data_IF_850974610706
#
_entry.id   IF_850974610706
#
_cell.length_a   1.000
_cell.length_b   1.000
_cell.length_c   1.000
_cell.angle_alpha   90.00
_cell.angle_beta   90.00
_cell.angle_gamma   90.00
#
_symmetry.space_group_name_H-M   'P 1'
#
loop_
_entity.id
_entity.type
_entity.pdbx_description
1 polymer ?
#
# COMPACT_ATOMS: atom_id res chain seq x y z
N UNK A 1 -28.94 -51.68 -13.10
CA UNK A 1 -29.05 -51.78 -11.57
C UNK A 1 -28.06 -50.91 -10.86
N UNK A 2 -28.36 -49.94 -10.96
CA UNK A 2 -28.42 -48.71 -10.07
C UNK A 2 -27.17 -48.64 -9.41
N UNK A 3 -26.73 -46.70 -9.94
CA UNK A 3 -27.43 -45.61 -8.92
C UNK A 3 -26.30 -45.29 -7.67
N UNK A 4 -25.86 -44.10 -7.47
CA UNK A 4 -25.86 -42.84 -7.65
C UNK A 4 -24.37 -42.08 -7.60
N UNK A 5 -23.93 -41.41 -8.35
CA UNK A 5 -24.42 -39.77 -8.06
C UNK A 5 -23.59 -39.38 -6.52
N UNK A 6 -22.32 -38.73 -6.80
CA UNK A 6 -21.92 -37.60 -5.58
C UNK A 6 -20.99 -36.99 -6.26
N UNK A 7 -21.46 -35.50 -6.80
CA UNK A 7 -20.51 -34.30 -6.74
C UNK A 7 -20.11 -33.54 -5.78
N UNK A 8 -18.69 -33.85 -5.44
CA UNK A 8 -17.66 -32.74 -4.92
C UNK A 8 -17.45 -31.96 -6.11
N UNK A 9 -18.10 -31.13 -6.23
CA UNK A 9 -17.12 -29.43 -7.02
C UNK A 9 -16.17 -29.12 -5.57
N UNK A 10 -14.87 -29.78 -5.18
CA UNK A 10 -13.92 -29.08 -4.61
C UNK A 10 -13.42 -27.92 -5.75
N UNK A 11 -13.41 -26.69 -6.05
CA UNK A 11 -12.93 -25.80 -6.39
C UNK A 11 -11.79 -25.75 -6.01
N UNK A 12 -11.04 -26.34 -6.04
CA UNK A 12 -9.18 -25.79 -5.61
C UNK A 12 -8.70 -24.76 -6.63
N UNK A 13 -8.59 -24.20 -6.80
CA UNK A 13 -7.65 -23.02 -7.25
C UNK A 13 -6.33 -23.71 -7.44
N UNK A 14 -6.45 -24.56 -8.78
CA UNK A 14 -5.24 -25.32 -9.04
C UNK A 14 -3.99 -24.05 -10.32
N UNK A 15 -4.12 -22.93 -9.43
CA UNK A 15 -2.93 -22.47 -9.98
C UNK A 15 -1.66 -23.10 -10.16
N UNK A 16 -1.21 -24.26 -9.22
CA UNK A 16 0.02 -24.93 -9.19
C UNK A 16 0.18 -26.00 -9.42
N UNK A 17 -0.62 -26.85 -10.37
CA UNK A 17 -0.45 -28.25 -10.78
C UNK A 17 0.38 -28.01 -11.60
N UNK A 18 1.30 -27.34 -12.74
CA UNK A 18 2.22 -27.29 -13.90
C UNK A 18 3.33 -26.89 -13.41
N UNK A 19 4.10 -26.61 -12.18
CA UNK A 19 5.13 -26.55 -11.40
C UNK A 19 5.65 -27.37 -11.80
N UNK A 20 6.30 -28.05 -13.17
CA UNK A 20 7.65 -28.92 -13.23
C UNK A 20 9.27 -27.79 -13.25
N UNK A 21 9.55 -27.65 -11.71
CA UNK A 21 10.56 -27.84 -11.73
C UNK A 21 11.94 -28.60 -12.01
N UNK A 22 11.68 -28.62 -13.59
CA UNK A 22 12.88 -28.92 -13.99
C UNK A 22 14.31 -28.76 -13.74
N UNK A 23 14.74 -27.83 -13.38
CA UNK A 23 15.83 -26.74 -13.28
C UNK A 23 16.60 -26.64 -11.68
N UNK A 24 17.24 -26.51 -11.55
CA UNK A 24 17.87 -26.80 -9.77
C UNK A 24 17.44 -25.24 -9.81
N UNK A 25 16.45 -24.92 -8.50
CA UNK A 25 15.92 -23.57 -8.05
C UNK A 25 17.42 -23.28 -7.20
N UNK A 26 17.58 -21.82 -8.00
CA UNK A 26 18.73 -21.13 -7.53
C UNK A 26 17.92 -20.46 -6.43
N UNK A 27 18.18 -20.80 -5.07
CA UNK A 27 17.38 -20.25 -3.50
C UNK A 27 18.65 -19.25 -3.36
N UNK A 28 18.22 -18.18 -3.59
CA UNK A 28 18.83 -16.78 -2.76
C UNK A 28 18.33 -16.23 -1.92
N UNK A 29 18.81 -16.20 -0.65
CA UNK A 29 18.52 -14.96 0.77
C UNK A 29 18.41 -13.68 0.25
N UNK A 30 17.29 -13.00 0.59
CA UNK A 30 17.49 -11.51 0.20
C UNK A 30 17.84 -10.59 1.95
N UNK A 31 17.28 -11.14 2.97
CA UNK A 31 17.77 -9.98 3.70
C UNK A 31 17.28 -10.62 5.58
N UNK A 32 17.85 -10.43 6.53
CA UNK A 32 17.70 -10.64 7.95
C UNK A 32 16.07 -9.97 8.74
N UNK A 33 15.75 -10.46 9.50
CA UNK A 33 14.19 -9.78 9.96
C UNK A 33 14.31 -9.33 10.92
N UNK A 34 15.90 -8.99 11.48
CA UNK A 34 16.10 -8.85 12.78
C UNK A 34 16.37 -9.09 13.99
N UNK A 35 16.04 -8.57 14.82
CA UNK A 35 16.13 -8.82 16.45
C UNK A 35 14.64 -8.99 17.30
N UNK A 36 14.06 -8.21 16.37
CA UNK A 36 12.85 -7.04 17.43
C UNK A 36 11.55 -8.05 16.61
N UNK A 37 12.00 -8.40 15.75
CA UNK A 37 10.38 -9.27 14.48
C UNK A 37 10.56 -10.81 14.92
N UNK A 38 9.08 -11.16 15.39
CA UNK A 38 9.18 -12.58 15.78
C UNK A 38 8.80 -13.35 14.23
N UNK A 39 7.81 -12.92 13.67
CA UNK A 39 7.73 -13.20 12.05
C UNK A 39 8.26 -12.39 10.62
N UNK A 40 8.21 -12.94 9.73
CA UNK A 40 8.27 -12.10 8.29
C UNK A 40 7.48 -11.84 8.30
N UNK A 41 7.78 -10.50 7.88
CA UNK A 41 6.26 -9.44 7.29
C UNK A 41 6.95 -9.40 6.11
N UNK A 42 5.88 -9.73 4.78
CA UNK A 42 6.72 -9.47 3.36
C UNK A 42 4.99 -8.87 2.87
N UNK A 43 5.34 -7.52 2.12
CA UNK A 43 4.17 -7.37 1.32
C UNK A 43 3.87 -7.00 -0.06
N UNK A 44 3.11 -6.88 -0.69
CA UNK A 44 3.30 -6.89 -2.41
C UNK A 44 2.56 -4.74 -2.38
N UNK A 45 3.02 -4.09 -2.92
CA UNK A 45 2.61 -2.99 -3.25
C UNK A 45 2.53 -2.57 -4.80
N UNK A 46 1.32 -3.12 -5.43
CA UNK A 46 1.18 -3.17 -7.25
C UNK A 46 1.46 -1.62 -7.48
N UNK A 47 0.86 -0.51 -7.04
CA UNK A 47 1.05 0.65 -7.56
C UNK A 47 2.26 1.15 -7.23
N UNK A 48 3.42 0.87 -7.29
CA UNK A 48 4.37 1.17 -7.28
C UNK A 48 5.83 0.00 -7.81
N UNK A 49 4.65 -1.43 -8.17
CA UNK A 49 5.04 -2.31 -8.58
C UNK A 49 6.59 -3.10 -7.89
N UNK A 50 6.51 -2.98 -6.52
CA UNK A 50 7.59 -3.26 -5.42
C UNK A 50 6.53 -4.32 -4.72
N UNK A 51 7.66 -5.08 -3.88
CA UNK A 51 7.76 -6.00 -2.56
C UNK A 51 8.21 -5.16 -1.53
N UNK A 52 7.53 -5.02 -0.02
CA UNK A 52 8.20 -4.38 0.74
C UNK A 52 8.46 -5.67 2.05
N UNK A 53 9.18 -5.89 3.01
CA UNK A 53 9.97 -6.51 3.91
C UNK A 53 10.31 -5.49 5.41
N UNK A 54 9.73 -6.29 5.99
CA UNK A 54 9.82 -5.97 7.57
C UNK A 54 11.37 -6.19 7.80
N UNK A 55 12.13 -5.21 8.87
CA UNK A 55 12.84 -5.62 9.51
C UNK A 55 12.98 -4.43 10.58
N UNK A 56 13.12 -5.71 11.91
CA UNK A 56 12.16 -4.94 13.04
C UNK A 56 11.17 -3.84 12.84
N UNK A 57 11.33 -2.63 12.78
CA UNK A 57 10.30 -1.37 12.52
C UNK A 57 10.32 -0.67 11.59
N UNK A 58 11.17 -1.18 10.36
CA UNK A 58 11.62 -0.67 9.27
C UNK A 58 10.99 -1.51 8.28
N UNK A 59 10.69 -0.48 7.28
CA UNK A 59 10.22 -1.57 5.78
C UNK A 59 10.86 -1.14 4.63
N UNK A 60 11.26 -1.80 4.44
CA UNK A 60 12.39 -1.87 3.07
C UNK A 60 11.90 -2.48 1.83
N UNK A 61 11.81 -1.46 0.46
CA UNK A 61 11.01 -1.42 -0.58
C UNK A 61 12.27 -2.21 -1.78
N UNK A 62 11.96 -3.34 -2.64
CA UNK A 62 12.13 -3.95 -3.71
C UNK A 62 11.27 -3.88 -4.55
N UNK A 63 12.03 -3.81 -6.38
CA UNK A 63 11.36 -3.86 -7.27
C UNK A 63 10.93 -5.09 -7.49
N UNK A 64 9.57 -5.75 -8.39
CA UNK A 64 9.67 -7.21 -8.24
C UNK A 64 10.58 -7.92 -9.11
N UNK A 65 11.50 -7.09 -10.17
CA UNK A 65 12.46 -7.73 -11.02
C UNK A 65 13.68 -6.72 -10.77
N UNK A 66 14.20 -6.30 -10.01
CA UNK A 66 15.48 -5.04 -9.57
C UNK A 66 16.32 -5.48 -8.61
N UNK A 67 17.44 -4.91 -8.03
CA UNK A 67 17.90 -4.32 -7.61
C UNK A 67 17.38 -4.06 -6.23
N UNK A 68 17.96 -4.42 -4.81
CA UNK A 68 17.14 -3.84 -3.66
C UNK A 68 17.29 -2.31 -3.00
N UNK A 69 16.25 -1.03 -3.10
CA UNK A 69 16.45 -0.13 -3.01
C UNK A 69 17.13 0.23 -1.33
N UNK A 70 18.33 0.66 -1.14
CA UNK A 70 18.72 0.65 0.08
C UNK A 70 17.88 1.19 1.06
N UNK A 71 17.04 2.17 0.61
CA UNK A 71 16.69 3.79 0.68
C UNK A 71 14.97 2.78 1.81
N UNK A 72 15.46 2.66 3.55
CA UNK A 72 13.89 2.40 4.06
C UNK A 72 13.06 3.85 3.93
N UNK A 73 11.75 3.23 3.62
CA UNK A 73 11.05 4.45 3.30
C UNK A 73 10.07 5.13 3.86
N UNK A 74 9.69 3.84 5.08
CA UNK A 74 8.47 3.59 5.94
C UNK A 74 9.47 3.53 7.58
N UNK A 75 9.15 3.93 8.75
CA UNK A 75 9.22 3.47 10.14
C UNK A 75 8.30 3.41 11.02
N UNK A 76 7.66 2.70 11.21
CA UNK A 76 6.65 2.30 12.32
C UNK A 76 6.83 2.52 14.06
N UNK A 77 6.12 2.78 14.65
CA UNK A 77 6.92 3.02 16.04
C UNK A 77 7.33 1.88 17.03
N UNK A 78 6.94 0.42 16.80
CA UNK A 78 7.45 -0.48 17.10
C UNK A 78 7.58 -1.78 15.95
N UNK A 79 7.52 -2.67 16.00
CA UNK A 79 8.12 -3.96 15.21
C UNK A 79 6.70 -4.61 15.05
N UNK A 80 6.10 -4.40 13.75
CA UNK A 80 5.01 -5.06 13.43
C UNK A 80 4.34 -6.79 13.64
N UNK A 81 3.80 -6.62 14.33
CA UNK A 81 3.08 -8.15 13.87
C UNK A 81 2.25 -8.78 12.70
N UNK A 82 2.25 -8.06 11.92
CA UNK A 82 1.24 -7.97 10.54
C UNK A 82 0.96 -6.55 9.43
N UNK A 83 1.65 -6.52 8.47
CA UNK A 83 1.04 -5.66 7.57
C UNK A 83 0.48 -5.66 6.23
N UNK A 84 -0.70 -5.00 6.13
CA UNK A 84 -1.21 -4.87 5.13
C UNK A 84 -1.19 -3.92 4.37
N UNK A 85 -1.62 -3.70 2.95
CA UNK A 85 -1.55 -2.16 2.08
C UNK A 85 -3.32 -2.36 1.44
N UNK A 86 -3.31 -1.03 1.61
CA UNK A 86 -4.35 -0.95 1.00
C UNK A 86 -3.97 0.87 0.68
N UNK A 87 -3.65 0.71 -0.90
CA UNK A 87 -3.36 1.97 -1.33
C UNK A 87 -3.80 3.15 -0.99
N UNK A 88 -3.58 3.95 -0.93
CA UNK A 88 -1.63 4.42 -0.42
C UNK A 88 -1.40 4.43 1.10
N UNK A 89 -2.20 3.52 1.76
CA UNK A 89 -1.93 3.56 2.99
C UNK A 89 -1.21 1.82 3.66
N UNK A 90 -0.46 2.01 4.29
CA UNK A 90 0.17 0.79 5.16
C UNK A 90 -0.76 0.85 6.62
N UNK A 91 -1.15 -0.74 6.21
CA UNK A 91 -2.08 -0.25 7.98
C UNK A 91 -0.99 -1.33 8.70
N UNK A 92 -0.11 -0.87 9.79
CA UNK A 92 0.58 -2.49 10.75
C UNK A 92 -0.13 -2.16 11.94
N UNK A 93 -0.21 -3.93 11.99
CA UNK A 93 -0.93 -4.49 13.62
C UNK A 93 0.23 -4.44 14.41
N UNK A 94 0.38 -3.91 15.31
CA UNK A 94 1.36 -3.59 16.03
C UNK A 94 1.28 -4.66 17.50
N UNK A 95 1.79 -4.69 18.75
CA UNK A 95 1.66 -5.19 19.84
C UNK A 95 0.27 -4.38 20.57
N UNK A 96 -0.06 -5.69 21.24
CA UNK A 96 -1.21 -5.07 22.57
C UNK A 96 -2.54 -4.28 21.17
N UNK A 97 -2.35 -4.45 20.25
CA UNK A 97 -3.61 -4.30 19.42
C UNK A 97 -3.98 -3.25 18.92
N UNK A 98 -2.60 -2.29 18.80
CA UNK A 98 -2.46 -0.75 18.22
C UNK A 98 -2.82 -1.44 16.31
N UNK A 99 -3.32 -0.33 15.99
CA UNK A 99 -3.23 -0.18 14.05
C UNK A 99 -2.65 0.90 13.97
N UNK A 100 -1.67 1.41 13.27
CA UNK A 100 -0.69 2.10 12.66
C UNK A 100 -0.98 2.37 11.32
N UNK A 101 -1.50 3.78 10.79
CA UNK A 101 -1.35 3.74 9.76
C UNK A 101 -0.46 4.79 9.48
N UNK A 102 0.42 4.33 7.76
CA UNK A 102 1.27 5.29 7.60
C UNK A 102 0.72 5.57 5.95
N UNK A 103 0.68 6.57 5.45
CA UNK A 103 0.91 6.59 3.53
C UNK A 103 2.60 6.08 3.04
N UNK A 104 2.93 5.75 2.44
CA UNK A 104 3.81 5.14 1.94
C UNK A 104 4.61 6.25 1.10
N UNK A 105 4.18 7.38 0.61
CA UNK A 105 4.70 8.35 -0.05
C UNK A 105 3.60 9.32 -0.09
N UNK A 106 4.24 10.69 0.46
CA UNK A 106 5.38 10.87 1.07
C UNK A 106 5.13 9.64 2.74
N UNK A 107 6.60 9.28 3.31
CA UNK A 107 6.17 8.37 4.57
C UNK A 107 5.70 8.92 5.77
N UNK A 108 4.58 9.33 6.11
CA UNK A 108 3.94 9.84 6.95
C UNK A 108 2.98 9.15 7.85
N UNK A 109 2.94 9.25 9.20
CA UNK A 109 2.14 8.98 9.79
C UNK A 109 0.30 9.18 9.85
N UNK A 110 -0.29 8.97 9.17
CA UNK A 110 -1.37 9.16 9.89
C UNK A 110 -2.21 9.16 10.95
N UNK A 111 -2.25 7.83 11.05
CA UNK A 111 -3.03 8.04 12.92
C UNK A 111 -2.59 6.79 13.28
N UNK A 112 -3.01 6.62 14.62
CA UNK A 112 -3.21 5.39 15.28
C UNK A 112 -4.41 5.25 15.71
N UNK A 113 -5.04 3.64 15.75
CA UNK A 113 -5.75 3.05 16.73
C UNK A 113 -5.93 2.56 17.51
N UNK A 114 -6.45 2.09 18.50
CA UNK A 114 -6.19 1.09 19.66
C UNK A 114 -7.59 -0.47 19.73
N UNK A 115 -7.11 -1.31 19.59
CA UNK A 115 -8.11 -2.24 19.65
C UNK A 115 -7.72 -3.20 20.75
N UNK A 116 -8.85 -4.08 21.06
CA UNK A 116 -8.54 -4.99 22.35
C UNK A 116 -8.24 -5.88 22.42
N UNK A 117 -6.89 -6.37 22.46
CA UNK A 117 -6.58 -7.57 21.98
C UNK A 117 -6.38 -7.98 20.40
N UNK A 118 -6.29 -7.03 19.79
CA UNK A 118 -6.01 -7.50 18.11
C UNK A 118 -4.72 -8.40 17.95
N UNK A 119 -4.94 -9.24 17.27
CA UNK A 119 -3.86 -9.97 16.88
C UNK A 119 -4.21 -10.76 15.06
N UNK A 120 -5.16 -9.93 14.50
CA UNK A 120 -5.38 -10.62 13.33
C UNK A 120 -5.64 -9.36 12.78
N UNK A 121 -5.27 -8.95 11.15
CA UNK A 121 -5.65 -7.93 10.08
C UNK A 121 -5.31 -8.46 8.62
N UNK A 122 -6.27 -8.16 8.19
CA UNK A 122 -6.61 -8.59 6.74
C UNK A 122 -7.42 -7.57 5.37
N UNK A 123 -7.16 -7.52 4.13
CA UNK A 123 -7.60 -6.47 3.43
C UNK A 123 -8.94 -6.68 3.21
N UNK A 124 -9.61 -6.05 2.82
CA UNK A 124 -11.09 -6.61 2.22
C UNK A 124 -11.34 -5.82 0.80
N UNK A 125 -12.51 -5.39 0.82
CA UNK A 125 -12.77 -4.27 -0.63
C UNK A 125 -11.52 -3.76 -0.23
N UNK A 126 -11.17 -2.38 -1.53
CA UNK A 126 -10.74 -1.41 -1.34
C UNK A 126 -11.03 -0.39 -0.53
N UNK A 127 -10.35 0.19 0.18
CA UNK A 127 -10.82 1.26 1.34
C UNK A 127 -11.46 0.58 3.01
N UNK A 128 -11.31 -0.41 2.63
CA UNK A 128 -11.98 -1.39 4.23
C UNK A 128 -10.65 -2.34 4.86
N UNK A 129 -10.19 -2.68 5.54
CA UNK A 129 -9.41 -3.18 6.52
C UNK A 129 -10.06 -3.93 7.73
N UNK A 130 -9.86 -5.36 7.53
CA UNK A 130 -10.69 -5.74 8.97
C UNK A 130 -9.34 -6.18 9.90
N UNK A 131 -9.85 -6.01 11.26
CA UNK A 131 -9.46 -6.26 12.64
C UNK A 131 -9.32 -7.17 13.17
N UNK A 132 -9.47 -8.35 13.81
CA UNK A 132 -9.74 -9.22 14.64
C UNK A 132 -8.88 -9.74 16.01
N UNK A 133 -9.32 -9.69 17.21
CA UNK A 133 -9.51 -10.80 18.26
C UNK A 133 -9.73 -11.42 18.27
N UNK A 134 -9.44 -12.41 19.41
CA UNK A 134 -10.14 -14.22 19.42
C UNK A 134 -11.78 -13.94 19.65
N UNK A 135 -12.29 -12.52 20.67
CA UNK A 135 -13.77 -12.19 20.79
C UNK A 135 -14.29 -11.49 19.88
N UNK A 136 -13.51 -10.89 18.93
CA UNK A 136 -14.05 -9.48 18.50
C UNK A 136 -13.80 -9.17 16.72
N UNK A 137 -14.15 -8.90 15.93
CA UNK A 137 -13.76 -8.21 14.44
C UNK A 137 -14.33 -6.53 13.69
N UNK A 138 -13.27 -6.39 14.01
CA UNK A 138 -13.42 -4.53 13.52
C UNK A 138 -13.54 -4.81 12.44
N UNK A 139 -14.04 -3.35 11.87
CA UNK A 139 -14.16 -3.27 10.33
C UNK A 139 -13.27 -1.44 10.51
N UNK A 140 -12.66 -1.51 9.91
CA UNK A 140 -11.79 -0.33 9.29
C UNK A 140 -12.20 0.81 8.25
N UNK A 141 -13.04 1.35 7.84
CA UNK A 141 -13.53 1.75 6.36
C UNK A 141 -13.40 3.38 6.60
N UNK A 142 -12.44 3.60 5.53
CA UNK A 142 -12.22 5.16 5.09
C UNK A 142 -12.89 5.31 4.16
N UNK A 143 -14.47 4.81 3.66
CA UNK A 143 -14.95 5.18 2.40
C UNK A 143 -15.45 6.13 3.05
N UNK A 144 -16.37 6.26 4.30
CA UNK A 144 -17.23 7.47 4.25
C UNK A 144 -16.71 8.91 4.52
N UNK A 145 -15.35 8.71 4.83
CA UNK A 145 -14.62 10.35 4.92
C UNK A 145 -13.35 10.01 3.58
N UNK A 146 -13.36 9.59 2.76
CA UNK A 146 -12.53 9.74 1.98
C UNK A 146 -12.58 11.26 1.18
N UNK A 147 -13.44 11.66 0.73
CA UNK A 147 -13.49 13.08 0.58
C UNK A 147 -12.92 14.32 1.52
N UNK A 148 -13.23 13.95 2.60
CA UNK A 148 -13.29 14.81 3.54
C UNK A 148 -11.47 14.93 3.91
N UNK A 149 -10.77 13.96 3.71
CA UNK A 149 -9.77 13.58 3.81
C UNK A 149 -9.28 14.08 2.86
N UNK A 150 -9.59 14.33 1.47
CA UNK A 150 -9.19 14.73 0.37
C UNK A 150 -8.85 16.15 0.13
N UNK A 151 -10.40 16.47 1.11
CA UNK A 151 -9.93 18.53 1.15
C UNK A 151 -9.51 18.22 2.19
N UNK A 152 -9.55 17.95 3.01
CA UNK A 152 -8.29 18.53 4.03
C UNK A 152 -6.72 18.01 3.63
N UNK A 153 -6.42 17.33 2.75
CA UNK A 153 -4.90 17.23 2.39
C UNK A 153 -4.83 18.29 1.60
N UNK A 154 -5.61 18.47 0.69
CA UNK A 154 -5.61 19.98 -0.23
C UNK A 154 -5.43 21.55 0.43
N UNK A 155 -6.52 21.50 1.49
CA UNK A 155 -6.10 22.91 2.65
C UNK A 155 -4.88 23.02 2.88
N UNK A 156 -4.26 21.60 3.87
CA UNK A 156 -2.83 21.59 4.77
C UNK A 156 -1.96 21.05 3.65
N UNK A 157 -2.01 21.69 2.26
CA UNK A 157 -1.08 21.09 1.20
C UNK A 157 0.33 20.06 1.05
N UNK A 158 -0.86 19.20 1.35
CA UNK A 158 0.00 17.89 1.30
C UNK A 158 -0.68 17.24 0.06
N UNK A 159 -0.25 17.89 -1.39
CA UNK A 159 -0.69 17.48 -2.49
C UNK A 159 -0.21 16.21 -3.10
N UNK A 160 0.73 15.58 -3.03
CA UNK A 160 1.26 14.69 -3.09
C UNK A 160 0.46 13.28 -2.66
N UNK A 161 -0.20 12.88 -1.63
CA UNK A 161 -1.18 12.24 -0.98
C UNK A 161 -2.81 13.05 -1.25
N UNK A 162 -2.62 14.20 -1.27
CA UNK A 162 -4.31 14.34 -1.98
C UNK A 162 -4.73 13.83 -3.43
N UNK A 163 -3.34 14.05 -4.31
CA UNK A 163 -3.32 13.01 -5.53
C UNK A 163 -3.94 12.09 -5.33
N UNK A 164 -3.23 11.16 -4.68
CA UNK A 164 -3.25 9.66 -4.40
C UNK A 164 -4.19 9.43 -4.37
N UNK A 165 -4.91 9.68 -2.82
CA UNK A 165 -6.47 9.78 -2.81
C UNK A 165 -7.42 9.57 -3.17
N UNK A 166 -7.30 10.80 -4.40
CA UNK A 166 -8.20 11.44 -4.99
C UNK A 166 -8.46 10.63 -6.31
N UNK A 167 -7.29 9.86 -6.94
CA UNK A 167 -7.41 8.85 -7.71
C UNK A 167 -8.18 7.76 -7.54
N UNK A 168 -7.94 7.34 -6.51
CA UNK A 168 -8.95 6.45 -5.27
C UNK A 168 -10.36 6.96 -4.57
N UNK A 169 -10.79 7.98 -5.26
CA UNK A 169 -12.12 8.54 -4.26
C UNK A 169 -13.17 8.81 -5.57
N UNK A 170 -13.99 8.07 -6.21
CA UNK A 170 -15.07 7.71 -7.19
C UNK A 170 -15.99 9.47 -7.04
N UNK A 171 -16.40 9.59 -5.85
CA UNK A 171 -16.76 11.08 -5.75
C UNK A 171 -15.91 12.10 -6.28
N UNK A 172 -14.70 12.20 -6.25
CA UNK A 172 -14.12 13.54 -6.91
C UNK A 172 -13.46 13.42 -8.13
N UNK A 173 -13.89 12.56 -9.05
CA UNK A 173 -13.81 12.18 -10.53
C UNK A 173 -13.02 12.45 -10.88
N UNK A 174 -12.67 12.41 -12.39
CA UNK A 174 -11.15 12.56 -13.29
C UNK A 174 -11.16 14.47 -12.95
N UNK A 175 -11.90 15.04 -12.98
CA UNK A 175 -11.75 16.51 -13.62
C UNK A 175 -11.31 17.47 -11.81
N UNK A 176 -12.10 16.64 -11.09
CA UNK A 176 -11.39 17.21 -9.53
C UNK A 176 -9.54 16.83 -9.60
N UNK A 177 -9.62 15.45 -9.56
CA UNK A 177 -8.22 15.22 -9.85
C UNK A 177 -7.56 15.87 -10.37
N UNK A 178 -7.38 16.57 -11.43
CA UNK A 178 -6.82 17.39 -11.99
C UNK A 178 -7.18 19.00 -11.66
N UNK A 179 -8.39 19.45 -11.15
CA UNK A 179 -8.01 20.47 -10.51
C UNK A 179 -7.27 20.46 -8.96
N UNK A 180 -7.19 19.19 -8.32
CA UNK A 180 -5.79 19.15 -7.29
C UNK A 180 -4.37 18.79 -7.71
N UNK A 181 -3.88 18.11 -9.24
CA UNK A 181 -2.93 18.37 -9.89
C UNK A 181 -2.62 19.75 -10.33
N UNK A 182 -3.62 20.55 -10.66
CA UNK A 182 -3.48 22.16 -10.90
C UNK A 182 -2.85 22.31 -9.60
N UNK A 183 -3.68 22.63 -8.84
CA UNK A 183 -3.45 23.63 -7.72
C UNK A 183 -1.94 22.86 -6.74
N UNK A 184 -1.18 22.12 -6.92
CA UNK A 184 -0.19 20.97 -6.56
C UNK A 184 0.67 21.70 -7.42
N UNK A 185 0.64 21.89 -8.89
CA UNK A 185 1.58 22.64 -9.76
C UNK A 185 1.49 23.84 -9.48
N UNK A 186 0.76 24.43 -9.09
CA UNK A 186 0.49 25.96 -8.82
C UNK A 186 1.46 26.22 -7.22
N UNK A 187 1.44 25.66 -6.40
CA UNK A 187 1.62 25.70 -5.48
C UNK A 187 2.96 25.21 -5.08
N UNK A 188 3.60 24.39 -6.00
CA UNK A 188 5.20 24.29 -6.03
C UNK A 188 5.85 25.16 -6.90
N UNK A 189 5.77 26.00 -8.19
CA UNK A 189 5.48 26.91 -9.18
C UNK A 189 5.78 28.29 -7.72
N UNK A 190 4.72 28.51 -6.76
CA UNK A 190 5.11 29.50 -5.51
C UNK A 190 6.57 29.11 -4.47
N UNK A 191 6.52 27.80 -4.63
CA UNK A 191 8.04 27.47 -3.83
C UNK A 191 9.02 27.49 -4.73
N UNK A 192 8.93 27.76 -5.88
CA UNK A 192 10.18 27.72 -7.07
C UNK A 192 10.92 26.48 -6.73
N UNK A 193 10.16 25.43 -6.87
CA UNK A 193 10.37 24.07 -7.01
C UNK A 193 9.84 23.42 -8.24
N UNK A 194 10.82 23.62 -9.27
CA UNK A 194 10.70 23.81 -10.93
C UNK A 194 10.92 22.96 -11.95
N UNK A 195 11.48 21.92 -10.98
CA UNK A 195 11.60 20.57 -11.30
C UNK A 195 10.64 19.65 -11.42
N UNK A 196 10.04 19.81 -9.88
CA UNK A 196 9.11 18.98 -9.55
C UNK A 196 7.35 19.87 -10.52
N UNK A 197 7.62 20.74 -10.63
CA UNK A 197 6.65 21.66 -11.10
C UNK A 197 6.53 21.22 -12.34
N UNK A 198 7.59 20.99 -13.19
CA UNK A 198 7.61 21.10 -14.36
C UNK A 198 6.88 19.36 -15.02
N UNK A 199 7.59 18.47 -14.19
CA UNK A 199 7.14 16.93 -14.13
C UNK A 199 5.54 17.19 -14.07
N UNK A 200 4.84 17.55 -12.69
CA UNK A 200 3.47 17.32 -12.57
C UNK A 200 3.02 18.32 -14.04
N UNK A 201 3.06 19.09 -14.36
CA UNK A 201 3.04 19.90 -15.45
C UNK A 201 3.10 19.05 -17.05
N UNK A 202 4.29 18.49 -17.25
CA UNK A 202 3.91 17.61 -18.58
C UNK A 202 3.24 16.79 -18.31
N UNK A 203 2.89 16.06 -16.95
CA UNK A 203 1.30 15.21 -16.89
C UNK A 203 0.21 15.71 -16.67
N UNK A 204 -0.41 17.05 -16.52
CA UNK A 204 -1.37 17.57 -16.72
C UNK A 204 -1.11 17.98 -18.29
N UNK A 205 -0.70 18.24 -19.17
CA UNK A 205 -0.62 18.47 -20.58
C UNK A 205 -0.88 16.96 -21.40
N UNK A 206 -0.51 16.06 -21.15
CA UNK A 206 0.43 14.30 -21.70
C UNK A 206 -1.31 13.99 -21.39
N UNK A 207 -2.02 14.53 -20.31
CA UNK A 207 -2.95 13.15 -20.02
C UNK A 207 -2.83 11.90 -19.75
N UNK A 208 -1.56 11.39 -19.74
CA UNK A 208 -1.25 9.71 -19.45
C UNK A 208 0.39 10.07 -19.01
N UNK A 209 0.36 8.71 -18.05
CA UNK A 209 1.99 8.43 -17.96
C UNK A 209 2.50 7.54 -18.88
N UNK A 210 3.81 8.15 -19.38
CA UNK A 210 4.60 6.69 -19.76
C UNK A 210 5.65 7.70 -20.01
N UNK A 211 6.75 6.90 -19.91
CA UNK A 211 8.08 7.74 -20.08
C UNK A 211 9.23 8.63 -20.14
N UNK A 212 9.24 9.66 -18.39
CA UNK A 212 10.29 9.79 -18.42
C UNK A 212 11.55 9.48 -17.29
N UNK A 213 11.41 8.36 -17.56
CA UNK A 213 12.78 7.22 -16.62
C UNK A 213 13.16 6.13 -17.39
N UNK A 214 13.71 6.92 -18.45
CA UNK A 214 14.59 6.63 -19.38
C UNK A 214 15.60 7.28 -20.30
N UNK A 215 16.03 8.44 -19.17
CA UNK A 215 17.45 8.93 -19.63
C UNK A 215 18.26 9.80 -18.44
N UNK A 216 18.87 8.64 -17.76
CA UNK A 216 20.50 8.72 -16.94
C UNK A 216 20.26 7.66 -17.15
#
# INVERSE_FOLDING_TARGET
MNQLQESGIYGGISIFKDLKMEDAVNVKKLFDIGSKTENPVIIGLPDYKQIAYCRDNFLFFQEYYGTVNPISEVKFSEAPLNIVYDAPYLLALLGKGKVEIRSVRPATHIQTVQLNKAMYISTGLRGTVYVGSNSDVWLLDSRPQMKNNVERLVSEKQFELAVQLAEKCDEIGDKGVMDIKRKAAFNLFCQRKFDEWLEIHAQIKTGRFQLLNYLQ
#
